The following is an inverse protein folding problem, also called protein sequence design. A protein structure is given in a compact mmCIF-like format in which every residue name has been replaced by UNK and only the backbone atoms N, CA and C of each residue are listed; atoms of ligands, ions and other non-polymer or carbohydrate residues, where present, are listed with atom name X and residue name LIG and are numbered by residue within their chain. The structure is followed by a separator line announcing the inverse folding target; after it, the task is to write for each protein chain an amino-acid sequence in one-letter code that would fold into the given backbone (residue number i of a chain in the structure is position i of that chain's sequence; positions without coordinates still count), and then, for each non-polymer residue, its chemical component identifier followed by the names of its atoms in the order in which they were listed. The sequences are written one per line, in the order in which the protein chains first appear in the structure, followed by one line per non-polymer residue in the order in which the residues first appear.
data_IF_288896690375
#
_entry.id   IF_288896690375
#
_cell.length_a   1.000
_cell.length_b   1.000
_cell.length_c   1.000
_cell.angle_alpha   90.00
_cell.angle_beta   90.00
_cell.angle_gamma   90.00
#
_symmetry.space_group_name_H-M   'P 1'
#
loop_
_entity.id
_entity.type
_entity.pdbx_description
1 polymer ?
#
# COMPACT_ATOMS: atom_id res chain seq x y z
N UNK A 1 -5.52 31.75 -0.59
CA UNK A 1 -4.32 32.25 -0.70
C UNK A 1 -3.65 30.65 0.00
N UNK A 2 -2.83 30.03 -1.41
CA UNK A 2 -2.17 29.19 -0.19
C UNK A 2 -0.07 29.67 -0.21
N UNK A 3 -0.45 30.68 0.50
CA UNK A 3 0.58 30.67 1.73
C UNK A 3 1.41 29.62 2.24
N UNK A 4 2.57 29.54 2.35
CA UNK A 4 3.22 28.74 3.18
C UNK A 4 3.56 26.74 3.28
N UNK A 5 4.85 26.28 2.80
CA UNK A 5 4.84 25.13 3.04
C UNK A 5 6.07 24.65 1.96
N UNK A 6 6.30 25.49 0.96
CA UNK A 6 7.73 24.61 0.25
C UNK A 6 8.85 24.27 0.82
N UNK A 7 9.39 25.40 2.10
CA UNK A 7 10.63 25.21 2.65
C UNK A 7 10.07 23.81 4.03
N UNK A 8 9.40 23.46 4.18
CA UNK A 8 9.19 22.45 5.38
C UNK A 8 9.81 20.59 4.59
N UNK A 9 9.03 20.33 3.58
CA UNK A 9 9.48 19.22 2.85
C UNK A 9 11.16 18.74 2.40
N UNK A 10 11.63 19.66 1.61
CA UNK A 10 12.72 20.06 1.20
C UNK A 10 14.08 19.95 2.18
N UNK A 11 13.62 20.61 3.58
CA UNK A 11 14.71 20.51 4.88
C UNK A 11 14.30 19.16 5.42
N UNK A 12 13.50 18.71 5.60
CA UNK A 12 13.06 17.51 5.74
C UNK A 12 14.23 15.89 4.84
N UNK A 13 14.17 16.34 4.12
CA UNK A 13 15.03 15.05 3.01
C UNK A 13 16.24 15.34 2.47
N UNK A 14 16.63 17.07 2.55
CA UNK A 14 18.35 17.28 2.83
C UNK A 14 18.92 16.41 3.57
N UNK A 15 19.65 15.69 3.63
CA UNK A 15 20.61 15.02 5.08
C UNK A 15 22.07 15.33 3.88
N UNK A 16 22.23 16.20 3.16
CA UNK A 16 23.72 16.04 2.59
C UNK A 16 24.74 14.66 1.87
N UNK A 17 23.69 13.48 2.00
CA UNK A 17 24.38 12.31 1.52
C UNK A 17 24.03 12.40 0.00
N UNK A 18 23.02 12.79 -0.07
CA UNK A 18 22.21 12.62 -1.50
C UNK A 18 21.74 11.52 -1.96
N UNK A 19 21.24 11.16 -0.98
CA UNK A 19 20.76 9.80 -0.63
C UNK A 19 18.97 9.88 -0.18
N UNK A 20 18.38 9.43 -0.95
CA UNK A 20 16.58 9.92 -0.91
C UNK A 20 16.37 9.10 -0.06
N UNK A 21 16.63 7.97 0.59
CA UNK A 21 16.35 6.86 0.91
C UNK A 21 14.58 7.27 1.90
N UNK A 22 15.08 7.79 2.67
CA UNK A 22 13.23 8.32 3.63
C UNK A 22 12.19 9.17 2.54
N UNK A 23 12.89 9.86 1.10
CA UNK A 23 12.01 10.39 0.41
C UNK A 23 11.11 9.38 -0.52
N UNK A 24 11.94 8.44 -0.53
CA UNK A 24 11.43 7.13 -1.35
C UNK A 24 10.23 6.37 -0.48
N UNK A 25 10.85 5.90 0.68
CA UNK A 25 10.01 5.50 1.62
C UNK A 25 8.44 6.27 1.76
N UNK A 26 8.81 7.51 2.19
CA UNK A 26 7.68 8.25 2.88
C UNK A 26 6.33 8.05 1.33
N UNK A 27 7.34 8.21 0.13
CA UNK A 27 6.41 8.18 -1.15
C UNK A 27 5.67 6.83 -1.72
N UNK A 28 6.57 5.75 -1.38
CA UNK A 28 6.07 4.04 -1.28
C UNK A 28 4.81 4.05 -0.45
N UNK A 29 5.34 4.51 0.91
CA UNK A 29 4.25 4.10 2.10
C UNK A 29 2.70 5.65 1.37
N UNK A 30 3.01 6.13 1.02
CA UNK A 30 1.93 7.42 0.63
C UNK A 30 1.17 6.59 -0.69
N UNK A 31 2.03 5.77 -1.74
CA UNK A 31 0.96 5.48 -2.58
C UNK A 31 0.75 3.77 -2.77
N UNK A 32 1.52 3.14 -2.11
CA UNK A 32 1.21 1.91 -2.47
C UNK A 32 -0.67 1.31 -1.97
N UNK A 33 -0.91 1.67 -1.76
CA UNK A 33 -2.36 1.18 -2.03
C UNK A 33 -2.84 1.12 -3.26
N UNK A 34 -2.48 2.24 -4.17
CA UNK A 34 -2.71 3.05 -5.57
C UNK A 34 -1.92 1.97 -6.13
N UNK A 35 -0.49 1.59 -5.89
CA UNK A 35 0.27 1.01 -6.55
C UNK A 35 -0.46 -0.43 -6.87
N UNK A 36 -1.06 -1.43 -5.40
CA UNK A 36 -1.92 -2.65 -5.03
C UNK A 36 -2.89 -2.62 -5.97
N UNK A 37 -3.80 -1.41 -5.66
CA UNK A 37 -5.00 -1.20 -6.84
C UNK A 37 -4.82 -1.75 -8.12
N UNK A 38 -3.35 -1.40 -8.93
CA UNK A 38 -3.24 -0.91 -10.14
C UNK A 38 -2.90 -2.51 -11.07
N UNK A 39 -2.38 -3.40 -9.54
CA UNK A 39 -1.61 -4.93 -9.61
C UNK A 39 -2.92 -5.56 -10.13
N UNK A 40 -3.86 -5.46 -9.01
CA UNK A 40 -5.16 -6.28 -8.37
C UNK A 40 -6.35 -5.52 -9.61
N UNK A 41 -5.97 -5.03 -10.29
CA UNK A 41 -7.10 -4.26 -11.29
C UNK A 41 -7.92 -5.34 -12.56
N UNK A 42 -7.25 -6.42 -12.71
CA UNK A 42 -7.50 -7.40 -13.47
C UNK A 42 -7.51 -8.87 -12.89
N UNK A 43 -6.76 -9.02 -11.14
CA UNK A 43 -6.76 -9.92 -10.83
C UNK A 43 -8.66 -10.70 -10.07
N UNK A 44 -8.35 -12.10 -10.57
CA UNK A 44 -9.46 -12.72 -10.67
C UNK A 44 -9.50 -13.71 -9.49
N UNK A 45 -10.45 -14.88 -9.04
CA UNK A 45 -10.36 -15.25 -7.77
C UNK A 45 -9.37 -16.73 -8.03
N UNK A 46 -8.65 -16.98 -9.00
CA UNK A 46 -7.60 -17.45 -9.33
C UNK A 46 -6.30 -17.03 -8.76
N UNK A 47 -6.21 -16.01 -9.15
CA UNK A 47 -4.97 -15.13 -8.97
C UNK A 47 -5.15 -14.21 -7.63
N UNK A 48 -6.37 -14.81 -6.55
CA UNK A 48 -6.39 -14.33 -5.26
C UNK A 48 -5.06 -14.20 -4.10
N UNK A 49 -5.06 -13.14 -3.29
CA UNK A 49 -3.47 -13.50 -2.17
C UNK A 49 -4.11 -14.19 -1.47
N UNK A 50 -3.33 -15.09 -1.27
CA UNK A 50 -3.68 -16.48 -0.53
C UNK A 50 -3.34 -16.68 1.13
N UNK A 51 -2.85 -15.25 1.36
CA UNK A 51 -2.26 -15.00 3.24
C UNK A 51 -3.82 -15.17 3.75
N UNK A 52 -4.19 -15.15 4.86
CA UNK A 52 -5.40 -14.94 5.85
C UNK A 52 -5.06 -13.64 6.51
N UNK A 53 -5.06 -12.84 5.71
CA UNK A 53 -5.30 -10.94 6.17
C UNK A 53 -5.71 -10.21 6.07
N UNK A 54 -6.55 -10.72 5.38
CA UNK A 54 -7.93 -9.92 5.48
C UNK A 54 -9.36 -10.00 6.80
N UNK A 55 -9.22 -9.16 7.50
CA UNK A 55 -10.56 -9.62 8.67
C UNK A 55 -11.75 -8.79 8.48
N UNK A 56 -12.70 -9.68 7.96
CA UNK A 56 -14.02 -9.01 7.41
C UNK A 56 -15.23 -8.77 8.46
N UNK A 57 -15.17 -9.55 9.66
CA UNK A 57 -15.59 -10.04 10.54
C UNK A 57 -14.80 -10.09 12.24
N UNK A 58 -13.68 -9.78 12.56
CA UNK A 58 -13.11 -9.48 13.91
C UNK A 58 -12.33 -11.23 14.03
N UNK A 59 -13.30 -12.00 13.43
CA UNK A 59 -12.47 -13.45 13.82
C UNK A 59 -11.29 -13.93 12.66
N UNK A 60 -10.03 -13.90 12.75
CA UNK A 60 -9.37 -13.46 11.96
C UNK A 60 -8.95 -14.31 11.29
N UNK A 61 -8.76 -13.69 9.85
CA UNK A 61 -7.97 -14.63 8.61
C UNK A 61 -9.25 -14.97 7.49
N UNK A 62 -9.68 -13.94 6.93
CA UNK A 62 -10.29 -13.73 5.48
C UNK A 62 -9.29 -13.47 4.67
N UNK A 63 -9.50 -14.54 3.51
CA UNK A 63 -8.59 -14.42 2.30
C UNK A 63 -9.32 -13.18 1.48
N UNK A 64 -8.91 -12.46 0.43
CA UNK A 64 -9.16 -11.75 -0.39
C UNK A 64 -9.85 -12.24 -1.22
N UNK A 65 -11.03 -12.43 -1.23
CA UNK A 65 -12.20 -12.92 -2.53
C UNK A 65 -12.60 -12.23 -4.12
N UNK A 66 -12.46 -12.64 -4.97
CA UNK A 66 -12.43 -12.01 -6.21
C UNK A 66 -11.52 -11.22 -6.54
N UNK A 67 -10.99 -10.07 -5.84
CA UNK A 67 -10.36 -9.18 -6.70
C UNK A 67 -9.64 -8.46 -5.63
N UNK A 68 -8.60 -9.46 -4.79
CA UNK A 68 -7.36 -9.05 -4.19
C UNK A 68 -7.35 -8.31 -3.36
N UNK A 69 -8.44 -8.06 -2.65
CA UNK A 69 -8.96 -6.43 -2.36
C UNK A 69 -9.40 -6.78 -0.54
N UNK A 70 -9.51 -6.52 0.32
CA UNK A 70 -10.12 -6.76 1.32
C UNK A 70 -11.60 -5.90 1.81
N UNK A 71 -11.87 -6.21 3.15
CA UNK A 71 -13.38 -5.63 3.25
C UNK A 71 -14.95 -5.04 2.52
N UNK A 72 -14.37 -5.86 0.78
CA UNK A 72 -15.41 -5.31 -0.18
C UNK A 72 -15.20 -4.20 -1.02
N UNK A 73 -13.62 -3.86 -0.94
CA UNK A 73 -13.32 -3.34 -1.96
C UNK A 73 -13.19 -3.74 -3.18
N UNK A 74 -13.57 -2.73 -4.04
CA UNK A 74 -13.77 -2.63 -5.66
C UNK A 74 -12.95 -2.19 -6.18
N UNK A 75 -12.97 -2.51 -7.32
CA UNK A 75 -11.54 -1.64 -8.54
C UNK A 75 -12.40 -0.24 -8.66
N UNK A 76 -13.18 -0.01 -8.57
CA UNK A 76 -14.00 1.43 -9.18
C UNK A 76 -14.62 2.04 -7.73
N UNK A 77 -14.57 1.46 -6.38
CA UNK A 77 -14.96 2.18 -5.21
C UNK A 77 -14.18 2.01 -4.52
N UNK A 78 -12.93 2.63 -4.11
CA UNK A 78 -11.86 2.60 -2.92
C UNK A 78 -12.50 2.73 -1.68
N UNK A 79 -12.23 1.73 -0.99
CA UNK A 79 -12.59 1.44 0.19
C UNK A 79 -10.84 2.23 0.97
N UNK A 80 -11.08 3.57 2.14
CA UNK A 80 -9.75 3.92 2.41
C UNK A 80 -9.37 2.96 3.57
N UNK A 81 -7.74 2.86 3.55
CA UNK A 81 -7.14 1.84 4.57
C UNK A 81 -7.33 0.54 4.64
N UNK A 82 -7.93 -0.03 3.59
CA UNK A 82 -8.37 -1.56 3.48
C UNK A 82 -7.12 -2.13 2.51
N UNK A 83 -6.36 -1.65 1.85
CA UNK A 83 -5.39 -2.33 0.73
C UNK A 83 -4.30 -1.57 0.80
N UNK A 84 -3.43 -2.42 1.12
CA UNK A 84 -2.86 -3.67 0.65
C UNK A 84 -2.89 -5.29 1.71
N UNK A 85 -3.54 -5.87 1.19
CA UNK A 85 -3.50 -6.81 2.26
C UNK A 85 -2.20 -7.61 2.58
N UNK A 86 -1.00 -7.22 2.63
CA UNK A 86 0.45 -7.44 2.29
C UNK A 86 1.10 -6.54 3.08
N UNK A 87 2.27 -7.22 3.64
CA UNK A 87 3.97 -5.95 4.00
C UNK A 87 4.91 -6.82 3.25
N UNK A 88 4.51 -7.78 2.32
CA UNK A 88 5.85 -8.36 1.68
C UNK A 88 6.91 -7.18 1.31
N UNK A 89 6.16 -5.68 1.07
CA UNK A 89 7.09 -4.91 0.86
C UNK A 89 7.64 -4.38 1.74
N UNK A 90 7.93 -4.65 2.92
CA UNK A 90 8.87 -4.30 4.25
C UNK A 90 9.31 -5.36 4.95
N UNK A 91 9.19 -6.65 4.19
CA UNK A 91 10.31 -7.91 4.04
C UNK A 91 11.37 -7.33 3.29
N UNK A 92 13.11 -7.24 4.38
CA UNK A 92 14.19 -7.46 2.88
C UNK A 92 14.00 -8.17 1.83
N UNK A 93 14.57 -8.21 1.00
CA UNK A 93 14.32 -8.73 0.14
C UNK A 93 15.31 -10.33 -0.41
N UNK A 94 16.41 -10.51 0.14
CA UNK A 94 17.00 -11.90 0.96
C UNK A 94 16.54 -12.51 2.14
N UNK A 95 15.25 -12.55 2.30
CA UNK A 95 14.82 -14.19 2.03
C UNK A 95 13.47 -14.49 1.40
N UNK A 96 12.77 -13.50 0.70
CA UNK A 96 11.45 -13.52 -0.53
C UNK A 96 11.23 -14.66 -1.14
#
# INVERSE_FOLDING_TARGET
DVTNGKKGAEARYQDGSGDFFQLREDWWTANRHTVWKAITCKADTGNAYFRPTCNDTGRGGAQAKDHCRCNGDQPNDDNPNTDPPTYIDYVPQYPR
#
